data_IF_149514569706
#
_entry.id   IF_149514569706
#
_cell.length_a   1.000
_cell.length_b   1.000
_cell.length_c   1.000
_cell.angle_alpha   90.00
_cell.angle_beta   90.00
_cell.angle_gamma   90.00
#
_symmetry.space_group_name_H-M   'P 1'
#
loop_
_entity.id
_entity.type
_entity.pdbx_description
1 polymer ?
#
# COMPACT_ATOMS: atom_id res chain seq x y z
N UNK A 1 -23.34 -9.87 28.91
CA UNK A 1 -21.76 -9.86 29.01
C UNK A 1 -22.12 -9.12 27.89
N UNK A 2 -21.47 -7.72 27.95
CA UNK A 2 -21.68 -6.91 26.69
C UNK A 2 -21.09 -7.30 25.49
N UNK A 3 -20.86 -7.60 24.45
CA UNK A 3 -20.50 -8.17 23.15
C UNK A 3 -19.80 -7.21 22.85
N UNK A 4 -17.95 -6.70 22.83
CA UNK A 4 -17.41 -6.02 22.39
C UNK A 4 -16.74 -6.58 21.10
N UNK A 5 -17.60 -7.19 19.94
CA UNK A 5 -17.40 -8.39 19.16
C UNK A 5 -16.38 -7.37 18.27
N UNK A 6 -16.69 -6.06 17.93
CA UNK A 6 -15.80 -5.48 16.98
C UNK A 6 -15.94 -3.79 16.73
N UNK A 7 -17.01 -3.37 17.33
CA UNK A 7 -17.46 -1.72 17.08
C UNK A 7 -16.25 -1.40 17.99
N UNK A 8 -15.41 -1.46 19.05
CA UNK A 8 -14.47 -1.24 19.67
C UNK A 8 -13.23 -0.95 19.03
N UNK A 9 -13.29 -2.00 18.21
CA UNK A 9 -12.00 -2.29 17.11
C UNK A 9 -11.84 -0.88 15.73
N UNK A 10 -13.10 -0.66 15.58
CA UNK A 10 -13.52 -0.02 14.43
C UNK A 10 -13.30 1.69 15.68
N UNK A 11 -13.67 2.18 16.30
CA UNK A 11 -13.20 3.21 17.10
C UNK A 11 -11.95 3.26 17.41
N UNK A 12 -11.38 2.32 17.79
CA UNK A 12 -9.01 2.59 17.91
C UNK A 12 -9.03 2.47 16.67
N UNK A 13 -9.23 2.13 15.49
CA UNK A 13 -8.84 2.18 14.31
C UNK A 13 -9.11 3.39 14.10
N UNK A 14 -10.06 4.10 14.54
CA UNK A 14 -10.28 5.62 13.83
C UNK A 14 -9.75 6.44 14.73
N UNK A 15 -9.54 6.01 16.07
CA UNK A 15 -8.38 7.08 16.94
C UNK A 15 -7.44 6.75 16.49
N UNK A 16 -6.49 5.72 16.32
CA UNK A 16 -5.16 5.64 15.48
C UNK A 16 -5.37 6.51 14.52
N UNK A 17 -5.81 6.36 13.31
CA UNK A 17 -5.65 7.18 12.34
C UNK A 17 -6.31 8.75 12.47
N UNK A 18 -6.31 9.08 13.84
CA UNK A 18 -5.92 10.66 14.00
C UNK A 18 -5.41 10.54 14.46
N UNK A 19 -4.37 10.09 15.06
CA UNK A 19 -3.26 10.53 15.49
C UNK A 19 -2.20 10.46 14.79
N UNK A 20 -2.35 8.99 13.83
CA UNK A 20 -1.20 8.77 12.99
C UNK A 20 -1.52 9.49 11.60
N UNK A 21 -2.33 9.91 11.32
CA UNK A 21 -2.85 10.22 9.80
C UNK A 21 -3.49 8.84 8.76
N UNK A 22 -4.29 9.04 7.81
CA UNK A 22 -4.11 7.88 6.92
C UNK A 22 -3.37 7.91 5.80
N UNK A 23 -2.22 8.67 6.06
CA UNK A 23 -1.13 8.76 4.91
C UNK A 23 0.25 8.46 5.37
N UNK A 24 -0.14 8.10 6.65
CA UNK A 24 1.24 7.76 7.45
C UNK A 24 0.78 6.34 7.56
N UNK A 25 0.05 5.89 7.48
CA UNK A 25 -0.67 4.25 7.85
C UNK A 25 -0.82 3.71 6.59
N UNK A 26 -1.03 4.52 5.59
CA UNK A 26 -0.64 3.97 4.31
C UNK A 26 0.35 3.86 3.93
N UNK A 27 1.30 4.72 3.94
CA UNK A 27 2.56 4.25 3.39
C UNK A 27 3.52 3.03 3.62
N UNK A 28 3.02 3.17 5.22
CA UNK A 28 4.09 2.04 6.37
C UNK A 28 2.98 0.33 5.69
N UNK A 29 1.85 0.68 5.29
CA UNK A 29 1.31 -0.54 4.35
C UNK A 29 1.45 -0.73 3.61
N UNK A 30 1.78 -0.32 2.36
CA UNK A 30 2.59 -0.11 1.36
C UNK A 30 4.00 -0.60 1.06
N UNK A 31 4.71 -0.17 2.27
CA UNK A 31 5.88 -0.36 2.27
C UNK A 31 6.23 -1.66 3.17
N UNK A 32 5.15 -2.76 4.48
CA UNK A 32 5.06 -3.46 4.39
C UNK A 32 4.96 -4.52 3.37
N UNK A 33 3.46 -3.90 2.66
CA UNK A 33 2.89 -5.20 1.78
C UNK A 33 4.19 -5.91 0.75
N UNK A 34 4.95 -4.65 0.40
CA UNK A 34 5.49 -4.62 -0.81
C UNK A 34 6.66 -6.10 -0.46
N UNK A 35 7.15 -5.69 1.07
CA UNK A 35 8.23 -6.64 1.57
C UNK A 35 7.64 -7.95 1.93
N UNK A 36 6.15 -8.09 1.99
CA UNK A 36 5.84 -9.34 2.38
C UNK A 36 5.63 -10.37 0.80
N UNK A 37 5.58 -9.48 -0.45
CA UNK A 37 5.07 -9.81 -1.81
C UNK A 37 6.43 -10.45 -2.03
N UNK A 38 7.60 -9.70 -1.94
CA UNK A 38 8.72 -9.67 -2.58
C UNK A 38 9.27 -11.69 -1.74
N UNK A 39 8.81 -11.41 -0.04
CA UNK A 39 9.65 -12.45 0.60
C UNK A 39 8.62 -13.59 0.16
N UNK A 40 7.25 -13.54 -0.07
CA UNK A 40 6.44 -15.06 -0.83
C UNK A 40 6.72 -15.00 -2.22
N UNK A 41 7.23 -13.98 -3.06
CA UNK A 41 7.43 -14.78 -4.25
C UNK A 41 8.72 -15.71 -3.90
N UNK A 42 10.06 -15.07 -3.61
CA UNK A 42 11.13 -15.95 -3.17
C UNK A 42 10.77 -16.85 -2.31
N UNK A 43 10.08 -17.55 -1.68
CA UNK A 43 9.73 -18.16 -0.81
C UNK A 43 8.82 -19.22 -1.84
N UNK A 44 8.02 -19.10 -2.86
CA UNK A 44 7.30 -19.38 -4.09
C UNK A 44 8.96 -20.03 -4.75
N UNK A 45 9.49 -19.24 -5.29
CA UNK A 45 10.95 -19.96 -5.67
C UNK A 45 11.68 -20.94 -5.49
N UNK A 46 11.86 -20.57 -4.44
CA UNK A 46 12.79 -21.83 -3.42
C UNK A 46 11.70 -22.61 -3.55
N UNK A 47 10.31 -23.01 -2.99
CA UNK A 47 9.55 -24.10 -2.77
C UNK A 47 9.09 -24.48 -4.24
N UNK A 48 8.97 -24.39 -5.31
CA UNK A 48 8.94 -25.02 -6.64
C UNK A 48 10.15 -25.16 -7.57
N UNK A 49 11.50 -25.08 -7.10
CA UNK A 49 12.63 -25.14 -7.37
C UNK A 49 13.16 -25.01 -8.88
N UNK A 50 12.32 -24.03 -9.29
CA UNK A 50 12.28 -23.10 -10.89
C UNK A 50 12.98 -22.08 -10.03
N UNK A 51 14.37 -21.49 -10.22
CA UNK A 51 15.12 -20.46 -10.06
C UNK A 51 15.04 -19.38 -11.23
N UNK A 52 13.88 -18.59 -11.04
CA UNK A 52 13.50 -17.61 -12.50
C UNK A 52 13.04 -15.80 -12.36
N UNK A 53 13.93 -15.29 -12.33
CA UNK A 53 13.54 -13.45 -11.16
C UNK A 53 12.71 -13.29 -11.76
N UNK A 54 11.49 -13.05 -10.68
CA UNK A 54 10.66 -11.95 -11.51
C UNK A 54 11.11 -10.37 -11.53
N UNK A 55 11.33 -9.96 -12.61
CA UNK A 55 11.68 -8.62 -12.84
C UNK A 55 10.43 -7.42 -11.95
N UNK A 56 11.29 -6.55 -11.32
CA UNK A 56 10.42 -5.81 -10.78
C UNK A 56 9.45 -4.97 -11.37
N UNK A 57 7.96 -5.35 -11.33
CA UNK A 57 7.64 -4.34 -12.09
C UNK A 57 7.56 -2.69 -11.20
N UNK A 58 8.19 -1.93 -11.60
CA UNK A 58 8.34 -0.25 -11.01
C UNK A 58 7.27 0.00 -11.17
N UNK A 59 6.11 0.62 -10.09
CA UNK A 59 4.83 1.31 -9.87
C UNK A 59 5.09 2.24 -11.14
N UNK A 60 4.27 1.97 -12.35
CA UNK A 60 4.05 3.44 -12.76
C UNK A 60 3.86 4.63 -12.26
N UNK A 61 4.24 5.64 -12.97
CA UNK A 61 4.65 7.28 -12.08
C UNK A 61 3.11 7.48 -12.23
N UNK A 62 2.66 7.39 -10.95
CA UNK A 62 0.88 7.80 -11.37
C UNK A 62 1.52 9.63 -11.80
N UNK A 63 0.87 9.80 -12.91
CA UNK A 63 0.68 10.85 -13.86
C UNK A 63 0.92 12.21 -13.03
N UNK A 64 1.78 13.48 -12.75
CA UNK A 64 1.42 14.52 -11.91
C UNK A 64 0.50 14.65 -12.53
N UNK A 65 -0.39 15.47 -12.00
CA UNK A 65 -1.45 16.62 -12.13
C UNK A 65 -1.63 17.05 -13.38
N UNK A 66 -2.32 17.26 -14.67
CA UNK A 66 -2.22 18.07 -15.58
C UNK A 66 -2.63 19.35 -14.77
N UNK A 67 -2.14 20.04 -14.87
CA UNK A 67 -2.05 20.99 -14.39
C UNK A 67 -0.78 22.05 -15.30
N UNK A 68 -0.96 21.97 -17.00
CA UNK A 68 -0.50 22.71 -17.69
C UNK A 68 -1.45 23.64 -18.44
N UNK A 69 -1.89 24.80 -18.01
CA UNK A 69 -1.93 26.02 -18.80
C UNK A 69 -2.45 26.10 -20.14
N UNK A 70 -3.73 27.03 -19.99
CA UNK A 70 -4.32 27.43 -20.73
C UNK A 70 -3.40 28.24 -21.83
N UNK A 71 -4.06 27.60 -23.64
CA UNK A 71 -3.40 28.26 -24.61
C UNK A 71 -3.94 29.43 -24.78
N UNK A 72 -3.74 30.60 -23.69
CA UNK A 72 -4.00 32.00 -24.60
C UNK A 72 -3.14 31.95 -26.18
N UNK A 73 -4.57 31.82 -27.20
CA UNK A 73 -4.51 32.44 -28.68
C UNK A 73 -5.77 33.10 -28.89
N UNK A 74 -5.72 34.32 -28.49
CA UNK A 74 -5.32 34.63 -30.01
C UNK A 74 -6.58 35.10 -31.42
#
# INVERSE_FOLDING_TARGET
>A
MPNLGGWEWVILAVVALVLFGGAKVASLGKNAGKAIREFKEETQAIKSGDSEPAAPQAPAPASPAESDEGPSQS
#
